data_IF_567475733203
#
_entry.id   IF_567475733203
#
_cell.length_a   1.000
_cell.length_b   1.000
_cell.length_c   1.000
_cell.angle_alpha   90.00
_cell.angle_beta   90.00
_cell.angle_gamma   90.00
#
_symmetry.space_group_name_H-M   'P 1'
#
loop_
_entity.id
_entity.type
_entity.pdbx_description
1 polymer ?
#
# COMPACT_ATOMS: atom_id res chain seq x y z
N UNK A 1 8.08 -18.14 -8.42
CA UNK A 1 7.60 -17.80 -10.25
C UNK A 1 8.65 -16.30 -9.85
N UNK A 2 9.53 -16.60 -11.16
CA UNK A 2 10.19 -15.23 -11.84
C UNK A 2 9.21 -13.88 -12.23
N UNK A 3 9.04 -13.07 -11.74
CA UNK A 3 8.30 -11.47 -12.02
C UNK A 3 9.21 -11.47 -13.11
N UNK A 4 7.78 -10.63 -14.05
CA UNK A 4 8.39 -10.34 -15.88
C UNK A 4 9.48 -9.20 -14.68
N UNK A 5 11.06 -9.26 -15.51
CA UNK A 5 11.87 -8.33 -15.50
C UNK A 5 11.37 -7.06 -15.88
N UNK A 6 11.57 -6.14 -14.53
CA UNK A 6 11.97 -5.03 -14.83
C UNK A 6 12.28 -4.02 -16.17
N UNK A 7 11.34 -3.43 -17.30
CA UNK A 7 11.56 -3.24 -18.48
C UNK A 7 10.30 -3.84 -19.51
N UNK A 8 9.29 -3.97 -19.24
CA UNK A 8 8.16 -4.38 -20.11
C UNK A 8 7.76 -3.00 -19.82
N UNK A 9 7.98 -1.76 -19.75
CA UNK A 9 7.15 -0.46 -19.46
C UNK A 9 6.34 -0.23 -20.56
N UNK A 10 6.62 -1.04 -21.47
CA UNK A 10 5.15 -0.13 -23.29
C UNK A 10 4.00 -1.29 -22.58
N UNK A 11 4.34 -2.66 -22.17
CA UNK A 11 3.03 -3.89 -21.85
C UNK A 11 1.83 -2.78 -21.32
N UNK A 12 0.85 -3.03 -22.32
CA UNK A 12 -0.59 -1.89 -21.57
C UNK A 12 -1.47 -3.31 -20.95
N UNK A 13 -1.88 -4.35 -21.50
CA UNK A 13 -2.75 -5.14 -21.45
C UNK A 13 -1.94 -6.72 -21.29
N UNK A 14 -2.68 -7.53 -20.29
CA UNK A 14 -2.22 -8.90 -20.60
C UNK A 14 -3.82 -9.45 -21.03
N UNK A 15 -3.60 -10.79 -21.70
CA UNK A 15 -5.20 -11.23 -21.82
C UNK A 15 -4.70 -12.76 -21.69
N UNK A 16 -5.85 -13.40 -21.27
CA UNK A 16 -5.18 -15.09 -20.26
C UNK A 16 -6.79 -15.76 -21.25
N UNK A 17 -6.21 -16.47 -21.69
CA UNK A 17 -7.44 -17.53 -22.67
C UNK A 17 -8.09 -17.92 -21.74
N UNK A 18 -9.67 -18.13 -22.01
CA UNK A 18 -10.94 -19.24 -20.87
C UNK A 18 -10.33 -20.07 -20.60
N UNK A 19 -9.55 -20.59 -21.59
CA UNK A 19 -9.43 -22.77 -20.87
C UNK A 19 -7.96 -22.38 -20.32
N UNK A 20 -7.20 -21.26 -19.82
CA UNK A 20 -6.36 -21.24 -18.76
C UNK A 20 -6.88 -21.45 -17.13
N UNK A 21 -6.49 -22.48 -16.57
CA UNK A 21 -6.59 -23.18 -15.68
C UNK A 21 -6.13 -22.70 -14.56
N UNK A 22 -4.85 -21.64 -14.19
CA UNK A 22 -4.44 -21.15 -13.45
C UNK A 22 -4.81 -19.81 -13.09
N UNK A 23 -4.60 -18.95 -14.56
CA UNK A 23 -4.78 -17.35 -14.17
C UNK A 23 -5.81 -16.71 -15.09
N UNK A 24 -6.49 -15.61 -15.13
CA UNK A 24 -7.57 -15.20 -15.73
C UNK A 24 -7.04 -14.15 -16.02
N UNK A 25 -7.28 -12.95 -16.74
CA UNK A 25 -7.60 -11.36 -16.94
C UNK A 25 -8.68 -10.54 -16.51
N UNK A 26 -9.00 -9.54 -16.23
CA UNK A 26 -9.73 -8.58 -16.16
C UNK A 26 -9.11 -7.12 -16.28
N UNK A 27 -9.93 -6.19 -17.44
CA UNK A 27 -8.90 -5.36 -17.91
C UNK A 27 -7.77 -4.68 -17.81
N UNK A 28 -7.48 -6.50 -18.67
CA UNK A 28 -5.67 -5.90 -19.26
C UNK A 28 -4.81 -6.60 -17.67
N UNK A 29 -4.89 -6.79 -16.92
CA UNK A 29 -4.29 -7.25 -15.61
C UNK A 29 -4.71 -8.78 -15.19
N UNK A 30 -3.42 -9.14 -15.22
CA UNK A 30 -3.34 -10.30 -14.52
C UNK A 30 -3.69 -10.81 -13.16
N UNK A 31 -4.99 -11.86 -12.94
CA UNK A 31 -5.35 -12.74 -11.75
C UNK A 31 -4.78 -14.20 -11.78
N UNK A 32 -4.89 -14.30 -10.48
CA UNK A 32 -5.56 -16.44 -10.48
C UNK A 32 -6.59 -16.43 -11.13
N UNK A 33 -7.25 -17.81 -10.97
CA UNK A 33 -8.26 -18.57 -12.04
C UNK A 33 -9.30 -17.79 -11.64
N UNK A 34 -9.54 -17.22 -10.50
CA UNK A 34 -10.53 -17.08 -9.37
C UNK A 34 -10.79 -15.93 -9.68
N UNK A 35 -10.20 -15.20 -10.19
CA UNK A 35 -9.96 -13.77 -10.16
C UNK A 35 -10.01 -12.95 -8.52
N UNK A 36 -9.56 -13.47 -7.99
CA UNK A 36 -9.56 -12.87 -6.32
C UNK A 36 -8.49 -12.20 -5.83
N UNK A 37 -7.04 -12.63 -6.51
CA UNK A 37 -5.67 -12.35 -6.33
C UNK A 37 -5.38 -11.57 -7.29
N UNK A 38 -4.78 -10.18 -7.27
CA UNK A 38 -3.88 -9.82 -8.41
C UNK A 38 -2.48 -10.15 -8.61
N UNK A 39 -2.06 -10.65 -9.56
CA UNK A 39 -0.90 -11.51 -9.83
C UNK A 39 0.10 -10.23 -10.22
N UNK A 40 -0.57 -9.67 -11.58
CA UNK A 40 0.76 -8.58 -12.32
C UNK A 40 -0.16 -7.10 -13.09
N UNK A 41 0.58 -6.27 -12.85
CA UNK A 41 0.06 -4.82 -13.13
C UNK A 41 0.80 -4.51 -14.37
N UNK A 42 0.30 -4.58 -15.60
CA UNK A 42 1.12 -3.86 -16.86
C UNK A 42 1.40 -2.68 -16.45
N UNK A 43 2.80 -2.77 -16.31
CA UNK A 43 3.59 -1.43 -16.85
C UNK A 43 3.37 -0.53 -17.02
N UNK A 44 2.63 -0.33 -19.03
CA UNK A 44 2.82 0.30 -19.84
C UNK A 44 0.93 0.81 -19.60
N UNK A 45 0.02 0.56 -18.84
CA UNK A 45 -1.04 1.04 -18.37
C UNK A 45 -1.02 2.47 -17.63
N UNK A 46 -2.21 2.99 -17.89
CA UNK A 46 -2.45 4.07 -17.72
C UNK A 46 -3.52 4.85 -16.92
N UNK A 47 -3.61 5.92 -16.35
CA UNK A 47 -4.99 6.22 -15.62
C UNK A 47 -5.39 5.66 -14.47
N UNK A 48 -6.32 5.88 -13.70
CA UNK A 48 -6.47 5.61 -12.41
C UNK A 48 -7.06 3.75 -12.40
N UNK A 49 -7.14 3.43 -12.09
CA UNK A 49 -6.96 2.04 -11.34
C UNK A 49 -7.89 1.45 -10.41
N UNK A 50 -9.27 1.05 -10.65
CA UNK A 50 -9.84 0.46 -9.57
C UNK A 50 -10.29 -0.87 -9.64
N UNK A 51 -9.24 -1.68 -8.66
CA UNK A 51 -9.55 -3.20 -8.29
C UNK A 51 -10.98 -3.57 -8.76
N UNK A 52 -10.85 -4.86 -9.18
CA UNK A 52 -12.33 -5.54 -9.10
C UNK A 52 -13.20 -5.99 -7.79
N UNK A 53 -13.97 -6.13 -7.36
CA UNK A 53 -14.63 -6.12 -5.69
C UNK A 53 -14.55 -7.55 -5.60
N UNK A 54 -13.95 -8.62 -5.99
CA UNK A 54 -13.71 -9.51 -5.86
C UNK A 54 -12.40 -9.97 -5.76
N UNK A 55 -11.38 -8.97 -5.47
CA UNK A 55 -10.09 -8.80 -5.09
C UNK A 55 -10.23 -9.03 -3.71
N UNK A 56 -9.77 -10.12 -3.22
CA UNK A 56 -9.25 -9.48 -1.48
C UNK A 56 -7.68 -9.49 -1.42
N UNK A 57 -7.14 -10.12 -2.70
CA UNK A 57 -5.38 -10.45 -2.45
C UNK A 57 -4.71 -9.40 -3.70
N UNK A 58 -3.59 -9.00 -3.06
CA UNK A 58 -2.78 -8.68 -3.85
C UNK A 58 -1.02 -9.28 -3.99
N UNK A 59 -0.85 -9.85 -4.40
CA UNK A 59 0.84 -10.62 -4.61
C UNK A 59 1.75 -9.55 -4.72
N UNK A 60 2.92 -10.10 -4.21
CA UNK A 60 4.05 -10.06 -4.22
C UNK A 60 4.35 -9.23 -5.33
N UNK A 61 4.84 -7.73 -5.39
CA UNK A 61 5.28 -6.72 -6.22
C UNK A 61 4.72 -6.82 -7.41
N UNK A 62 2.96 -7.15 -7.15
CA UNK A 62 1.74 -7.14 -8.47
C UNK A 62 1.96 -5.65 -9.10
N UNK A 63 2.10 -4.38 -8.47
CA UNK A 63 1.78 -3.05 -9.11
C UNK A 63 3.86 -2.44 -8.85
N UNK A 64 4.66 -2.96 -8.71
CA UNK A 64 5.98 -2.77 -8.70
C UNK A 64 6.34 -1.52 -10.12
N UNK A 65 6.71 -0.65 -10.08
CA UNK A 65 6.98 0.31 -11.02
C UNK A 65 6.16 0.67 -12.01
N UNK A 66 4.51 0.65 -11.54
CA UNK A 66 3.87 0.69 -11.68
C UNK A 66 3.59 2.43 -11.94
N UNK A 67 3.12 3.24 -12.85
CA UNK A 67 2.35 4.27 -13.51
C UNK A 67 1.44 5.02 -13.19
N UNK A 68 0.49 4.35 -12.31
CA UNK A 68 -0.79 4.59 -11.68
C UNK A 68 -0.95 5.60 -10.45
N UNK A 69 -1.40 7.06 -10.78
CA UNK A 69 -1.31 7.18 -9.42
C UNK A 69 -2.25 7.92 -8.48
N UNK A 70 -3.18 6.72 -8.47
CA UNK A 70 -4.57 6.57 -7.80
C UNK A 70 -4.91 5.26 -8.08
N UNK A 71 -5.44 4.47 -6.85
CA UNK A 71 -5.91 2.74 -6.58
C UNK A 71 -7.32 3.04 -5.72
N UNK A 72 -8.23 2.56 -6.14
CA UNK A 72 -9.47 2.13 -5.38
C UNK A 72 -8.92 0.75 -4.80
N UNK A 73 -8.64 0.74 -3.60
CA UNK A 73 -9.08 -0.90 -3.27
C UNK A 73 -10.51 -1.19 -2.50
N UNK A 74 -11.07 -2.32 -2.96
CA UNK A 74 -12.10 -3.14 -2.35
C UNK A 74 -12.03 -3.45 -0.99
N UNK A 75 -13.16 -3.38 -0.24
CA UNK A 75 -13.20 -3.49 1.27
C UNK A 75 -13.02 -5.26 1.73
N UNK A 76 -13.20 -5.83 0.12
CA UNK A 76 -13.21 -7.09 0.50
C UNK A 76 -11.01 -7.24 0.65
N UNK A 77 -10.47 -6.63 0.47
CA UNK A 77 -9.25 -6.71 0.64
C UNK A 77 -8.69 -6.89 1.74
N UNK A 78 -7.66 -8.08 2.34
CA UNK A 78 -7.45 -8.71 3.32
C UNK A 78 -6.08 -8.90 3.15
N UNK A 79 -5.12 -8.60 2.23
CA UNK A 79 -3.61 -9.55 2.29
C UNK A 79 -3.50 -8.68 1.11
N UNK A 80 -1.94 -7.59 1.26
CA UNK A 80 -1.55 -6.92 0.71
C UNK A 80 0.47 -7.55 0.51
N UNK A 81 0.65 -8.24 -0.54
CA UNK A 81 1.83 -8.61 -0.87
C UNK A 81 3.10 -7.98 -0.18
N UNK A 82 4.28 -8.31 -0.26
CA UNK A 82 5.66 -7.50 0.35
C UNK A 82 6.03 -6.89 -1.33
N UNK A 83 6.02 -5.35 -0.98
CA UNK A 83 6.86 -4.59 -2.08
C UNK A 83 5.68 -4.42 -3.20
N UNK A 84 4.58 -4.81 -2.36
CA UNK A 84 3.08 -5.00 -4.01
C UNK A 84 3.00 -3.52 -4.72
N UNK A 85 3.41 -2.23 -4.13
CA UNK A 85 3.65 -1.29 -5.12
C UNK A 85 4.70 -0.02 -4.38
N UNK A 86 5.93 -0.75 -4.61
CA UNK A 86 7.10 -0.51 -4.22
C UNK A 86 7.76 0.49 -5.41
N UNK A 87 8.04 1.50 -5.57
CA UNK A 87 8.62 2.26 -6.43
C UNK A 87 7.73 2.71 -7.43
N UNK A 88 6.22 2.88 -6.91
CA UNK A 88 4.78 3.29 -8.29
C UNK A 88 5.09 4.60 -8.09
N UNK A 89 4.08 5.10 -8.85
CA UNK A 89 3.84 6.88 -8.89
C UNK A 89 2.45 6.98 -7.68
N UNK A 90 2.54 6.06 -6.84
CA UNK A 90 0.57 6.59 -6.45
C UNK A 90 1.80 7.97 -5.15
N UNK A 91 0.03 8.73 -5.34
CA UNK A 91 0.50 9.91 -4.93
C UNK A 91 -0.58 9.92 -3.38
N UNK A 92 -1.80 9.27 -2.93
CA UNK A 92 -2.63 8.85 -2.07
C UNK A 92 -3.05 7.67 -2.10
N UNK A 93 -3.20 6.21 -0.70
CA UNK A 93 -3.72 5.45 -0.76
C UNK A 93 -4.74 5.23 0.60
N UNK A 94 -5.82 4.57 0.64
CA UNK A 94 -6.55 4.29 1.34
C UNK A 94 -6.40 2.79 1.38
N UNK A 95 -6.25 2.18 2.63
CA UNK A 95 -6.21 1.24 2.94
C UNK A 95 -7.46 0.48 3.56
N UNK A 96 -7.74 -0.53 3.32
CA UNK A 96 -9.45 -0.92 3.35
C UNK A 96 -9.59 -1.29 5.31
N UNK A 97 -10.58 -1.35 5.72
CA UNK A 97 -10.75 -2.18 7.32
C UNK A 97 -9.92 -3.71 7.63
N UNK A 98 -10.28 -4.47 6.48
CA UNK A 98 -10.23 -5.72 6.75
C UNK A 98 -8.50 -5.34 6.82
N UNK A 99 -7.76 -4.99 6.80
CA UNK A 99 -6.32 -5.35 6.17
C UNK A 99 -5.51 -4.75 7.26
N UNK A 100 -4.59 -6.14 8.21
CA UNK A 100 -4.46 -6.29 9.31
C UNK A 100 -3.37 -5.76 9.17
N UNK A 101 -2.54 -6.11 8.36
CA UNK A 101 -1.01 -5.84 8.14
C UNK A 101 -0.40 -5.19 6.40
N UNK A 102 0.28 -4.47 6.96
CA UNK A 102 1.22 -3.94 5.96
C UNK A 102 2.46 -4.53 5.74
N UNK A 103 2.84 -5.46 5.16
CA UNK A 103 4.33 -6.16 4.56
C UNK A 103 5.29 -5.50 4.24
N UNK A 104 6.45 -6.08 4.41
CA UNK A 104 7.61 -5.33 3.80
C UNK A 104 8.02 -4.54 2.64
N UNK A 105 8.18 -3.41 2.81
CA UNK A 105 8.52 -2.54 1.77
C UNK A 105 7.10 -1.92 0.86
N UNK A 106 5.96 -2.81 1.20
CA UNK A 106 4.69 -2.55 0.81
C UNK A 106 4.82 -1.01 -0.31
N UNK A 107 5.06 0.27 0.04
CA UNK A 107 5.02 1.20 -0.60
C UNK A 107 6.51 1.94 -0.99
N UNK A 108 7.95 1.29 -0.69
CA UNK A 108 8.95 1.18 -0.71
C UNK A 108 9.64 1.91 -1.49
N UNK A 109 9.96 3.79 -1.91
CA UNK A 109 10.55 4.14 -3.35
C UNK A 109 9.26 5.05 -3.47
N UNK A 110 7.86 5.52 -3.27
CA UNK A 110 6.75 5.14 -3.81
C UNK A 110 7.37 7.41 -4.00
N UNK A 111 7.74 7.90 -4.35
CA UNK A 111 8.17 9.61 -4.54
C UNK A 111 7.33 10.15 -4.57
N UNK A 112 6.15 10.05 -5.15
CA UNK A 112 4.73 10.88 -5.02
C UNK A 112 3.67 10.58 -3.62
N UNK A 113 4.19 9.43 -3.01
CA UNK A 113 2.93 9.24 -1.78
C UNK A 113 3.25 10.16 -0.62
N UNK A 114 2.03 10.96 -0.75
CA UNK A 114 1.79 12.23 0.60
C UNK A 114 0.93 11.71 1.63
N UNK A 115 -0.10 11.23 0.86
CA UNK A 115 -1.27 10.69 2.10
C UNK A 115 -1.63 9.48 2.14
N UNK A 116 -1.28 8.64 3.23
CA UNK A 116 -1.86 7.08 3.90
C UNK A 116 -2.48 7.55 4.93
N UNK A 117 -3.81 6.77 4.59
CA UNK A 117 -5.25 6.21 5.69
C UNK A 117 -5.20 4.62 5.72
N UNK A 118 -5.11 4.48 6.94
CA UNK A 118 -5.39 3.13 7.42
C UNK A 118 -6.23 2.72 8.46
N UNK A 119 -7.09 1.72 8.11
CA UNK A 119 -8.71 1.20 8.33
C UNK A 119 -8.32 0.92 10.33
N UNK A 120 -9.33 0.93 10.35
CA UNK A 120 -9.68 0.84 11.93
C UNK A 120 -8.95 -0.86 12.67
N UNK A 121 -8.64 -1.49 11.58
CA UNK A 121 -8.00 -3.38 11.85
C UNK A 121 -6.89 -3.16 11.64
N UNK A 122 -5.86 -1.92 11.54
CA UNK A 122 -4.60 -2.03 10.82
C UNK A 122 -4.04 -2.84 12.42
N UNK A 123 -3.24 -3.70 12.52
CA UNK A 123 -2.18 -3.84 13.61
C UNK A 123 -1.02 -3.94 13.41
N UNK A 124 -0.37 -4.18 12.17
CA UNK A 124 0.95 -4.16 12.24
C UNK A 124 1.96 -3.49 10.53
N UNK A 125 2.17 -2.90 10.99
CA UNK A 125 3.42 -2.19 9.62
C UNK A 125 4.85 -2.48 9.49
N UNK A 126 5.27 -3.54 8.52
CA UNK A 126 6.43 -4.09 9.06
C UNK A 126 7.77 -2.95 8.46
N UNK A 127 8.72 -3.73 8.27
CA UNK A 127 10.17 -2.82 7.73
C UNK A 127 9.75 -2.36 6.23
N UNK A 128 10.23 -1.21 5.99
CA UNK A 128 10.58 -0.26 4.97
C UNK A 128 9.50 -0.05 4.05
N UNK A 129 7.93 -0.14 5.24
CA UNK A 129 6.70 0.09 4.19
C UNK A 129 6.88 1.22 3.58
N UNK A 130 7.04 2.44 4.28
CA UNK A 130 7.13 3.90 3.40
C UNK A 130 8.46 4.76 3.67
N UNK A 131 9.82 3.75 3.32
CA UNK A 131 11.20 4.42 3.19
C UNK A 131 10.97 5.10 1.91
N UNK A 132 11.44 5.66 1.99
CA UNK A 132 11.83 6.76 0.85
C UNK A 132 10.42 7.68 -0.09
N UNK A 133 9.14 7.54 1.03
CA UNK A 133 8.19 8.12 0.73
C UNK A 133 7.87 9.50 1.14
N UNK A 134 7.60 10.75 0.74
CA UNK A 134 7.50 12.18 0.84
C UNK A 134 6.31 12.75 1.54
N UNK A 135 5.77 11.36 2.73
CA UNK A 135 4.69 11.61 3.23
C UNK A 135 4.43 13.04 3.92
N UNK A 136 2.95 13.71 3.84
CA UNK A 136 2.71 14.71 4.82
C UNK A 136 1.87 14.55 5.87
N UNK A 137 0.88 13.37 5.21
CA UNK A 137 -0.37 13.07 6.52
C UNK A 137 0.15 11.66 6.64
N UNK A 138 -0.36 11.59 7.62
CA UNK A 138 -1.03 9.71 7.65
C UNK A 138 -1.98 9.70 8.59
N UNK A 139 -2.76 8.99 8.44
CA UNK A 139 -4.46 8.98 9.01
C UNK A 139 -4.47 7.21 9.78
N UNK A 140 -5.02 7.38 11.06
CA UNK A 140 -4.53 5.65 11.52
C UNK A 140 -6.07 5.92 12.20
N UNK A 141 -6.82 4.94 11.78
CA UNK A 141 -8.40 4.71 12.57
C UNK A 141 -8.43 3.88 13.24
N UNK A 142 -7.19 3.27 13.16
CA UNK A 142 -7.28 2.18 14.74
C UNK A 142 -7.02 2.54 15.93
N UNK A 143 -8.19 1.94 17.29
CA UNK A 143 -8.31 2.22 18.39
C UNK A 143 -6.93 2.23 19.23
N UNK A 144 -6.06 1.77 18.72
CA UNK A 144 -4.50 1.16 19.36
C UNK A 144 -4.08 1.17 17.99
N UNK A 145 -2.68 2.43 18.97
CA UNK A 145 -1.68 2.11 17.84
C UNK A 145 -1.26 0.75 17.28
N UNK A 146 -1.13 0.70 16.21
CA UNK A 146 -0.27 -0.56 15.03
C UNK A 146 0.96 -0.80 15.96
N UNK A 147 1.19 -1.89 16.04
CA UNK A 147 2.98 -2.20 16.25
C UNK A 147 3.63 -2.13 15.11
N UNK A 148 4.29 -0.80 14.66
CA UNK A 148 5.54 -0.50 13.70
C UNK A 148 6.71 -0.56 14.20
N UNK A 149 7.24 -0.96 12.99
CA UNK A 149 8.55 -2.03 12.85
C UNK A 149 9.50 -0.82 12.94
N UNK A 150 10.54 -0.45 13.47
CA UNK A 150 11.42 0.60 13.68
C UNK A 150 12.25 0.54 11.93
N UNK A 151 12.23 0.35 10.90
CA UNK A 151 12.61 0.66 10.04
C UNK A 151 11.42 1.18 8.86
N UNK A 152 10.20 0.97 8.94
CA UNK A 152 9.33 1.26 8.92
C UNK A 152 9.54 2.73 7.59
N UNK A 153 9.80 3.31 8.48
CA UNK A 153 9.90 5.27 7.76
C UNK A 153 11.70 5.13 7.87
N UNK A 154 12.66 4.24 7.28
CA UNK A 154 14.00 3.63 8.04
C UNK A 154 15.00 5.54 7.15
N UNK A 155 14.36 6.14 6.12
CA UNK A 155 15.30 6.80 4.62
C UNK A 155 14.24 8.01 4.77
N UNK A 156 13.49 8.25 5.36
CA UNK A 156 12.54 9.39 5.52
C UNK A 156 12.93 10.65 6.00
N UNK A 157 14.15 10.79 6.36
CA UNK A 157 15.21 11.31 7.21
C UNK A 157 14.62 12.02 8.60
N UNK A 158 15.41 12.68 9.21
CA UNK A 158 15.16 13.65 10.88
C UNK A 158 14.22 14.38 10.62
N UNK A 159 13.95 15.25 9.23
CA UNK A 159 12.73 16.50 9.02
C UNK A 159 11.58 15.74 8.82
N UNK A 160 11.23 14.26 8.47
CA UNK A 160 9.74 13.70 8.31
C UNK A 160 8.95 13.47 10.06
N UNK A 161 9.49 12.64 10.76
CA UNK A 161 9.12 12.93 12.27
C UNK A 161 8.88 14.29 12.26
N UNK A 162 9.61 15.88 12.06
CA UNK A 162 9.16 17.08 12.35
C UNK A 162 7.98 17.80 11.67
N UNK A 163 7.86 16.97 10.30
CA UNK A 163 7.10 17.87 9.29
C UNK A 163 5.76 17.00 9.20
N UNK A 164 5.82 15.55 9.41
CA UNK A 164 4.32 15.00 8.87
C UNK A 164 3.48 14.76 10.03
N UNK A 165 2.47 14.97 9.92
CA UNK A 165 1.35 14.99 10.52
C UNK A 165 0.56 13.37 11.02
N UNK A 166 0.82 13.13 12.06
CA UNK A 166 -0.28 11.97 12.38
C UNK A 166 -1.39 12.24 13.21
N UNK A 167 -2.57 11.27 12.62
CA UNK A 167 -3.85 11.70 12.55
C UNK A 167 -4.30 10.58 13.40
N UNK A 168 -4.67 10.92 14.28
CA UNK A 168 -5.33 9.56 15.40
C UNK A 168 -6.75 9.89 16.23
N UNK A 169 -7.48 8.49 16.21
CA UNK A 169 -9.13 8.87 16.21
C UNK A 169 -8.83 9.36 17.80
N UNK A 170 -10.03 10.46 18.08
CA UNK A 170 -10.88 11.30 19.09
C UNK A 170 -10.33 10.23 20.44
N UNK A 171 -9.59 11.12 21.42
CA UNK A 171 -9.24 10.55 22.55
C UNK A 171 -8.13 9.59 22.75
N UNK A 172 -7.14 9.35 21.83
CA UNK A 172 -6.13 8.20 21.80
C UNK A 172 -4.73 9.05 21.08
N UNK A 173 -4.63 10.33 21.11
CA UNK A 173 -3.46 11.05 20.91
C UNK A 173 -2.40 10.53 21.87
N UNK A 174 -2.80 10.95 23.75
CA UNK A 174 -2.10 10.60 24.60
C UNK A 174 -1.24 8.97 24.71
N UNK A 175 -1.91 7.90 24.27
CA UNK A 175 -2.26 6.56 23.68
C UNK A 175 -0.70 6.14 22.47
N UNK A 176 -0.49 7.37 21.79
CA UNK A 176 0.14 6.92 20.26
C UNK A 176 1.09 7.97 20.67
N UNK A 177 1.13 9.02 21.65
CA UNK A 177 2.51 9.37 21.94
C UNK A 177 2.95 8.73 23.10
N UNK A 178 2.79 8.29 23.75
CA UNK A 178 3.59 7.36 24.26
C UNK A 178 4.03 6.01 23.77
N UNK A 179 3.88 5.74 22.98
CA UNK A 179 3.86 4.44 21.82
C UNK A 179 4.82 4.44 20.77
N UNK A 180 5.98 3.69 21.32
CA UNK A 180 7.28 3.41 20.70
C UNK A 180 7.60 4.46 19.40
N UNK A 181 7.52 4.01 18.36
CA UNK A 181 7.72 4.54 17.04
C UNK A 181 6.87 5.81 16.84
N UNK A 182 5.67 5.85 17.09
CA UNK A 182 4.77 6.63 16.81
C UNK A 182 4.81 7.96 17.37
N UNK A 183 5.33 7.69 18.94
CA UNK A 183 5.67 8.88 19.53
C UNK A 183 6.70 9.72 19.54
N UNK A 184 7.60 9.66 18.26
CA UNK A 184 8.82 10.23 17.37
C UNK A 184 7.91 11.42 16.66
N UNK A 185 6.45 11.09 16.07
CA UNK A 185 6.18 12.41 15.22
C UNK A 185 5.88 13.76 16.57
N UNK A 186 6.27 14.85 16.17
CA UNK A 186 6.08 16.09 16.71
C UNK A 186 4.78 16.60 16.40
N UNK A 187 3.79 16.28 15.33
CA UNK A 187 2.52 16.69 15.46
C UNK A 187 1.63 15.89 14.97
N UNK A 188 1.00 15.31 16.26
CA UNK A 188 0.23 14.37 16.47
C UNK A 188 -1.49 14.98 16.45
N UNK A 189 -2.06 14.86 16.07
CA UNK A 189 -3.51 15.59 16.23
C UNK A 189 -4.61 14.41 15.92
N UNK A 190 -5.96 14.85 16.61
CA UNK A 190 -7.19 14.32 17.03
C UNK A 190 -8.03 13.94 15.51
N UNK A 191 -8.90 13.31 14.65
CA UNK A 191 -9.88 13.77 14.21
C UNK A 191 -11.02 13.08 14.85
#
# INVERSE_FOLDING_TARGET
>A
MLLPSSGCTALETISVSKANVHYSSVDGVLLNADATSIVWFPLGKKGDYTLPATVNSIGDYAFKECNIEKFILPDALTKIGQGAFMNSNIKEVSLPDKLKSIPTGTFQGCKELKIVRMGTKTELISDYVFDNCPLTDIYIDAPTPPVCNSKAFATSGENFLKTCILHVPKGKKTMYRYNGNWGQFQHIVEQ
#
